data_IF_724463998239
#
_entry.id   IF_724463998239
#
_cell.length_a   1.000
_cell.length_b   1.000
_cell.length_c   1.000
_cell.angle_alpha   90.00
_cell.angle_beta   90.00
_cell.angle_gamma   90.00
#
_symmetry.space_group_name_H-M   'P 1'
#
loop_
_entity.id
_entity.type
_entity.pdbx_description
1 polymer ?
#
# COMPACT_ATOMS: atom_id res chain seq x y z
N UNK A 1 -30.14 16.58 21.99
CA UNK A 1 -28.58 16.79 21.72
C UNK A 1 -28.81 15.08 21.42
N UNK A 2 -28.08 14.85 20.17
CA UNK A 2 -27.89 13.69 19.57
C UNK A 2 -26.51 12.77 20.63
N UNK A 3 -26.47 11.45 21.40
CA UNK A 3 -25.55 11.02 22.00
C UNK A 3 -24.66 9.88 20.92
N UNK A 4 -23.59 11.11 20.48
CA UNK A 4 -22.36 10.21 19.88
C UNK A 4 -22.17 8.97 20.26
N UNK A 5 -22.11 8.23 21.63
CA UNK A 5 -21.80 7.10 22.07
C UNK A 5 -22.94 6.30 21.23
N UNK A 6 -23.73 6.30 20.94
CA UNK A 6 -24.58 5.47 20.19
C UNK A 6 -24.25 5.28 18.66
N UNK A 7 -23.22 5.91 18.02
CA UNK A 7 -22.30 5.98 16.97
C UNK A 7 -21.22 4.73 17.05
N UNK A 8 -20.81 5.42 18.08
CA UNK A 8 -19.33 3.99 18.51
C UNK A 8 -19.74 3.22 18.96
N UNK A 9 -20.71 2.80 19.95
CA UNK A 9 -21.70 1.30 19.97
C UNK A 9 -21.62 0.85 18.59
N UNK A 10 -22.26 1.23 17.90
CA UNK A 10 -22.76 0.65 16.74
C UNK A 10 -21.39 0.35 15.68
N UNK A 11 -20.67 1.38 15.47
CA UNK A 11 -19.15 1.11 14.73
C UNK A 11 -18.47 -0.41 15.08
N UNK A 12 -18.31 -0.41 16.71
CA UNK A 12 -17.48 -1.53 17.50
C UNK A 12 -18.30 -3.00 17.39
N UNK A 13 -19.96 -2.66 17.44
CA UNK A 13 -20.83 -3.52 17.29
C UNK A 13 -20.42 -4.27 16.10
N UNK A 14 -20.21 -4.27 14.70
CA UNK A 14 -19.95 -4.15 13.47
C UNK A 14 -18.30 -4.59 13.03
N UNK A 15 -17.85 -3.93 13.71
CA UNK A 15 -16.34 -4.19 13.81
C UNK A 15 -16.01 -6.02 14.49
N UNK A 16 -16.83 -6.24 15.38
CA UNK A 16 -16.63 -7.20 16.31
C UNK A 16 -17.28 -8.38 16.16
N UNK A 17 -18.39 -8.12 14.90
CA UNK A 17 -19.29 -8.98 13.89
C UNK A 17 -20.41 -9.29 15.05
N UNK A 18 -20.61 -8.64 16.16
CA UNK A 18 -21.77 -8.97 16.86
C UNK A 18 -21.93 -8.35 18.66
N UNK A 19 -23.49 -8.45 18.67
CA UNK A 19 -23.11 -7.88 20.30
C UNK A 19 -22.59 -8.57 21.91
N UNK A 20 -22.63 -9.78 21.10
CA UNK A 20 -21.95 -10.91 22.19
C UNK A 20 -20.03 -10.40 22.40
N UNK A 21 -19.94 -10.34 21.15
CA UNK A 21 -18.68 -10.28 20.96
C UNK A 21 -17.63 -8.81 21.06
N UNK A 22 -18.87 -7.87 20.86
CA UNK A 22 -18.22 -6.23 21.06
C UNK A 22 -18.41 -6.17 22.33
N UNK A 23 -19.76 -6.92 23.17
CA UNK A 23 -19.83 -6.64 24.81
C UNK A 23 -18.53 -7.32 25.21
N UNK A 24 -17.94 -8.40 25.11
CA UNK A 24 -16.54 -8.69 25.92
C UNK A 24 -15.66 -7.78 25.48
N UNK A 25 -15.55 -7.48 24.18
CA UNK A 25 -13.95 -6.46 24.19
C UNK A 25 -14.04 -4.61 24.50
N UNK A 26 -15.40 -4.91 25.42
CA UNK A 26 -15.73 -3.31 25.68
C UNK A 26 -16.28 -3.09 27.43
N UNK A 27 -16.17 -4.41 27.44
CA UNK A 27 -16.67 -4.53 28.88
C UNK A 27 -18.06 -3.78 29.32
N UNK A 28 -19.06 -4.48 28.31
CA UNK A 28 -20.22 -4.09 28.67
C UNK A 28 -21.22 -5.11 28.35
N UNK A 29 -22.48 -4.99 28.95
CA UNK A 29 -23.16 -5.89 29.26
C UNK A 29 -23.89 -6.12 27.30
N UNK A 30 -24.40 -7.08 27.13
CA UNK A 30 -24.70 -7.57 25.47
C UNK A 30 -26.16 -6.76 25.07
N UNK A 31 -26.77 -6.70 26.75
CA UNK A 31 -28.57 -6.36 26.66
C UNK A 31 -28.56 -4.81 26.47
N UNK A 32 -27.48 -3.91 26.94
CA UNK A 32 -27.14 -2.64 26.80
C UNK A 32 -26.82 -1.98 25.18
N UNK A 33 -25.47 -3.26 24.86
CA UNK A 33 -25.57 -2.44 23.48
C UNK A 33 -26.85 -2.78 22.50
N UNK A 34 -27.25 -3.71 22.70
CA UNK A 34 -28.66 -4.19 21.81
C UNK A 34 -29.44 -3.24 21.89
N UNK A 35 -29.92 -2.54 23.41
CA UNK A 35 -30.98 -1.39 23.54
C UNK A 35 -30.90 0.07 23.24
N UNK A 36 -29.29 0.50 23.44
CA UNK A 36 -28.78 1.25 22.83
C UNK A 36 -28.81 1.71 21.28
N UNK A 37 -28.21 0.39 20.52
CA UNK A 37 -28.48 0.25 18.95
C UNK A 37 -30.23 0.29 18.52
N UNK A 38 -30.80 -0.46 19.51
CA UNK A 38 -32.40 -0.40 19.10
C UNK A 38 -32.73 0.84 18.90
N UNK A 39 -32.36 1.82 19.94
CA UNK A 39 -32.91 3.37 20.38
C UNK A 39 -32.25 3.99 19.11
N UNK A 40 -31.02 3.98 18.73
CA UNK A 40 -30.59 4.44 17.50
C UNK A 40 -31.16 4.23 16.20
N UNK A 41 -31.52 2.88 16.44
CA UNK A 41 -32.50 2.37 14.81
C UNK A 41 -33.96 3.26 14.80
N UNK A 42 -34.53 3.38 15.69
CA UNK A 42 -35.81 3.84 16.10
C UNK A 42 -35.75 5.36 16.05
N UNK A 43 -35.01 5.83 16.54
CA UNK A 43 -34.35 7.56 16.20
C UNK A 43 -34.41 7.69 14.87
N UNK A 44 -33.58 6.81 13.97
CA UNK A 44 -32.97 7.39 12.65
C UNK A 44 -34.26 6.57 11.57
N UNK A 45 -35.20 5.85 12.25
CA UNK A 45 -36.57 5.54 11.38
C UNK A 45 -36.10 4.16 10.88
N UNK A 46 -34.82 3.85 10.87
CA UNK A 46 -34.45 2.40 9.89
C UNK A 46 -33.77 1.56 10.38
N UNK A 47 -33.89 0.41 9.63
CA UNK A 47 -32.61 -0.48 10.34
C UNK A 47 -31.50 -0.30 10.06
N UNK A 48 -30.74 -0.71 10.80
CA UNK A 48 -28.81 -0.96 10.51
C UNK A 48 -28.66 -2.31 10.51
N UNK A 49 -29.66 -2.82 11.09
CA UNK A 49 -28.64 -4.44 11.55
C UNK A 49 -30.29 -5.22 11.53
N UNK A 50 -29.50 -6.96 10.74
CA UNK A 50 -30.70 -7.79 10.60
C UNK A 50 -30.44 -8.42 11.54
N UNK A 51 -32.03 -8.63 12.35
CA UNK A 51 -31.91 -9.50 13.94
C UNK A 51 -32.56 -10.72 13.30
N UNK A 52 -31.84 -11.52 12.60
CA UNK A 52 -32.12 -12.86 12.79
C UNK A 52 -31.41 -13.33 14.41
N UNK A 53 -31.28 -14.74 14.71
CA UNK A 53 -31.23 -15.44 15.77
C UNK A 53 -30.09 -16.39 15.53
N UNK A 54 -29.72 -16.00 14.16
CA UNK A 54 -28.65 -17.41 13.14
C UNK A 54 -27.62 -16.52 12.83
N UNK A 55 -27.60 -15.26 12.68
CA UNK A 55 -27.02 -14.89 11.78
C UNK A 55 -26.58 -13.31 12.25
N UNK A 56 -25.58 -12.72 12.45
CA UNK A 56 -25.49 -10.89 12.53
C UNK A 56 -24.90 -10.48 10.98
N UNK A 57 -26.08 -9.49 10.76
CA UNK A 57 -25.73 -8.97 8.97
C UNK A 57 -25.81 -7.96 9.26
N UNK A 58 -25.19 -6.65 8.95
CA UNK A 58 -25.37 -5.20 8.89
C UNK A 58 -26.22 -4.83 7.48
N UNK A 59 -26.79 -4.23 7.45
CA UNK A 59 -28.19 -3.81 6.53
C UNK A 59 -26.80 -2.93 5.26
N UNK A 60 -27.67 -2.55 4.40
CA UNK A 60 -26.79 -1.60 2.99
C UNK A 60 -27.03 -0.13 3.54
N UNK A 61 -27.67 -0.13 4.47
CA UNK A 61 -28.13 1.33 5.28
C UNK A 61 -27.17 1.71 6.40
N UNK A 62 -27.15 0.39 6.69
CA UNK A 62 -26.10 0.10 8.06
C UNK A 62 -24.71 0.00 7.21
N UNK A 63 -24.44 -0.22 6.15
CA UNK A 63 -22.80 -0.19 5.87
C UNK A 63 -22.61 1.39 5.64
N UNK A 64 -23.53 2.04 5.36
CA UNK A 64 -23.60 3.12 4.51
C UNK A 64 -23.46 4.46 5.95
N UNK A 65 -24.07 3.51 7.20
CA UNK A 65 -23.83 4.85 8.13
C UNK A 65 -22.96 4.26 8.88
N UNK A 66 -22.47 2.89 8.95
CA UNK A 66 -21.17 2.58 9.80
C UNK A 66 -19.85 3.47 8.75
N UNK A 67 -19.72 3.62 7.69
CA UNK A 67 -18.39 4.46 6.84
C UNK A 67 -18.77 6.19 7.64
N UNK A 68 -19.79 6.51 8.06
CA UNK A 68 -19.78 7.86 8.30
C UNK A 68 -19.73 7.90 9.69
N UNK A 69 -20.30 7.24 10.25
CA UNK A 69 -20.03 6.71 12.15
C UNK A 69 -17.87 6.57 12.28
N UNK A 70 -17.68 6.08 11.38
CA UNK A 70 -15.97 5.75 11.57
C UNK A 70 -15.38 6.63 10.93
N UNK A 71 -15.69 7.71 10.07
CA UNK A 71 -15.03 8.83 9.83
C UNK A 71 -15.24 9.52 10.71
N UNK A 72 -16.64 9.88 11.70
CA UNK A 72 -16.93 10.88 12.68
C UNK A 72 -15.60 10.81 14.05
N UNK A 73 -15.46 9.45 14.21
CA UNK A 73 -14.72 8.85 15.01
C UNK A 73 -13.10 9.33 15.08
N UNK A 74 -12.65 9.04 13.74
CA UNK A 74 -11.54 9.80 12.90
C UNK A 74 -11.52 11.03 13.41
N UNK A 75 -12.36 11.92 12.78
CA UNK A 75 -12.18 13.32 13.48
C UNK A 75 -12.06 13.70 14.77
N UNK A 76 -13.21 13.02 15.77
CA UNK A 76 -12.83 13.18 16.66
C UNK A 76 -11.45 12.51 17.93
N UNK A 77 -10.88 11.58 16.86
CA UNK A 77 -9.84 11.36 18.07
C UNK A 77 -8.29 12.01 17.10
N UNK A 78 -8.96 13.02 15.86
CA UNK A 78 -7.81 13.98 15.06
C UNK A 78 -7.52 15.59 16.27
N UNK A 79 -8.97 15.26 16.49
CA UNK A 79 -9.47 17.01 17.76
C UNK A 79 -8.81 16.74 18.61
N UNK A 80 -8.46 15.36 18.78
CA UNK A 80 -7.83 15.35 20.43
C UNK A 80 -6.16 15.44 20.42
N UNK A 81 -6.02 14.87 18.95
CA UNK A 81 -4.53 15.19 18.34
C UNK A 81 -3.69 16.48 18.43
N UNK A 82 -4.60 17.16 17.83
CA UNK A 82 -4.44 18.49 16.91
C UNK A 82 -4.35 19.56 18.88
N UNK A 83 -5.00 19.29 20.08
CA UNK A 83 -4.59 19.61 21.22
C UNK A 83 -3.44 18.88 21.58
N UNK A 84 -3.22 17.82 21.46
CA UNK A 84 -1.96 16.97 21.85
C UNK A 84 -0.37 17.30 21.37
N UNK A 85 -0.83 17.74 19.93
CA UNK A 85 -0.09 18.39 18.94
C UNK A 85 0.77 20.03 19.83
N UNK A 86 0.18 20.45 20.48
CA UNK A 86 0.74 21.52 21.08
C UNK A 86 1.03 21.10 22.56
N UNK A 87 1.30 20.02 22.93
CA UNK A 87 2.49 18.86 23.68
C UNK A 87 3.26 18.28 23.22
N UNK A 88 5.00 18.73 23.02
CA UNK A 88 6.16 18.22 22.52
C UNK A 88 6.15 17.21 21.73
N UNK A 89 5.32 16.15 21.82
CA UNK A 89 5.55 14.80 21.26
C UNK A 89 4.73 14.26 20.34
N UNK A 90 4.34 13.91 19.42
CA UNK A 90 3.53 13.13 18.95
C UNK A 90 3.21 12.21 19.05
N UNK A 91 2.18 11.11 19.49
CA UNK A 91 1.24 10.54 19.89
C UNK A 91 0.15 9.90 18.88
N UNK A 92 0.05 8.19 19.16
CA UNK A 92 -1.17 7.50 18.85
C UNK A 92 -0.87 6.47 18.03
N UNK A 93 -1.96 6.31 17.53
CA UNK A 93 -1.85 4.96 15.86
C UNK A 93 -1.87 5.32 14.72
N UNK A 94 -0.98 5.02 14.04
CA UNK A 94 -0.46 4.92 11.97
C UNK A 94 -0.63 3.63 12.10
N UNK A 95 -2.04 3.48 11.20
CA UNK A 95 -2.55 2.64 9.92
C UNK A 95 -1.49 2.99 8.71
N UNK A 96 -0.82 1.66 8.62
CA UNK A 96 -0.32 1.73 7.30
C UNK A 96 -0.27 0.80 6.41
N UNK A 97 -0.99 0.85 5.13
CA UNK A 97 -0.28 -0.03 4.03
C UNK A 97 1.13 0.08 3.22
N UNK A 98 2.08 -1.00 2.51
CA UNK A 98 2.86 -0.99 2.47
C UNK A 98 3.11 -2.30 0.78
N UNK A 99 3.65 -1.94 -0.18
CA UNK A 99 3.79 -3.02 -1.01
C UNK A 99 4.97 -3.98 -0.62
N UNK A 100 4.43 -5.07 -0.31
CA UNK A 100 5.65 -6.00 0.19
C UNK A 100 6.79 -5.90 0.16
N UNK A 101 7.57 -5.96 -1.42
CA UNK A 101 9.03 -5.92 -1.81
C UNK A 101 9.41 -4.76 -1.09
N UNK A 102 9.05 -3.63 -1.39
CA UNK A 102 9.29 -1.95 -0.77
C UNK A 102 8.84 -1.86 0.63
N UNK A 103 8.27 -2.78 1.40
CA UNK A 103 8.71 -2.78 2.96
C UNK A 103 9.77 -3.60 3.10
N UNK A 104 9.96 -4.35 2.76
CA UNK A 104 11.42 -5.64 2.97
C UNK A 104 12.52 -4.79 2.75
N UNK A 105 12.78 -4.48 1.55
CA UNK A 105 14.17 -3.38 1.09
C UNK A 105 13.90 -2.10 1.68
N UNK A 106 13.27 -0.90 1.70
CA UNK A 106 13.37 -0.23 1.91
C UNK A 106 12.76 0.07 3.34
N UNK A 107 11.01 0.52 3.32
CA UNK A 107 10.00 1.02 4.39
C UNK A 107 10.71 0.21 5.64
N UNK A 108 10.52 -0.88 5.42
CA UNK A 108 10.69 -1.89 6.94
C UNK A 108 11.52 -1.06 7.96
N UNK A 109 12.92 -1.41 7.52
CA UNK A 109 14.26 -0.40 8.21
C UNK A 109 13.58 1.26 8.69
N UNK A 110 13.14 2.04 7.72
CA UNK A 110 13.04 3.35 7.75
C UNK A 110 11.76 3.57 9.22
N UNK A 111 10.70 2.74 8.72
CA UNK A 111 9.90 2.57 10.15
C UNK A 111 10.20 2.41 11.15
N UNK A 112 11.50 1.05 11.27
CA UNK A 112 12.39 0.60 12.40
C UNK A 112 12.67 1.94 13.63
N UNK A 113 13.61 2.52 12.30
CA UNK A 113 13.92 3.80 12.71
C UNK A 113 13.01 4.87 13.56
N UNK A 114 11.75 5.49 13.26
CA UNK A 114 10.76 5.91 12.97
C UNK A 114 10.34 5.86 14.62
N UNK A 115 9.77 4.49 14.62
CA UNK A 115 9.26 3.81 16.01
C UNK A 115 10.30 3.86 17.10
N UNK A 116 11.80 4.09 16.47
CA UNK A 116 12.68 4.38 17.89
C UNK A 116 12.63 6.00 18.14
N UNK A 117 12.60 6.67 17.46
CA UNK A 117 12.72 8.50 17.43
C UNK A 117 11.33 8.68 18.06
N UNK A 118 10.17 8.03 17.80
CA UNK A 118 9.07 8.61 18.54
C UNK A 118 8.20 7.65 18.82
N UNK A 119 8.55 7.14 20.36
CA UNK A 119 8.40 5.85 21.22
C UNK A 119 6.68 6.21 21.21
N UNK A 120 6.40 7.59 21.16
CA UNK A 120 4.68 7.45 21.67
C UNK A 120 3.69 7.39 20.07
N UNK A 121 4.07 6.89 19.12
CA UNK A 121 3.61 6.59 17.92
C UNK A 121 3.25 5.24 18.13
N UNK A 122 2.32 4.14 17.56
CA UNK A 122 2.23 2.74 17.29
C UNK A 122 2.07 2.78 16.09
N UNK A 123 2.75 1.60 15.24
CA UNK A 123 2.20 1.17 13.92
C UNK A 123 1.44 0.36 13.51
N UNK A 124 0.54 0.26 13.06
CA UNK A 124 -0.27 -1.13 12.63
C UNK A 124 -0.10 -0.99 11.08
N UNK A 125 0.79 -1.88 10.24
CA UNK A 125 1.63 -2.09 9.03
C UNK A 125 0.99 -3.32 8.56
N UNK A 126 0.13 -2.94 7.49
CA UNK A 126 -0.34 -4.24 6.31
C UNK A 126 0.64 -4.41 5.03
N UNK A 127 1.21 -5.38 4.80
CA UNK A 127 1.82 -5.55 4.06
C UNK A 127 1.15 -6.28 2.70
N UNK A 128 1.25 -5.57 1.60
CA UNK A 128 -0.09 -5.96 0.67
C UNK A 128 0.31 -5.34 -0.71
N UNK A 129 0.10 -6.08 -1.84
CA UNK A 129 0.01 -5.16 -2.92
C UNK A 129 -1.36 -4.96 -3.98
N UNK A 130 -2.26 -5.29 -2.75
CA UNK A 130 -3.80 -4.80 -3.86
C UNK A 130 -4.26 -3.30 -3.67
N UNK A 131 -4.67 -2.51 -4.36
CA UNK A 131 -5.46 -1.37 -4.08
C UNK A 131 -6.34 -1.57 -2.74
N UNK A 132 -5.83 -0.59 -1.79
CA UNK A 132 -6.36 0.02 -0.55
C UNK A 132 -7.47 1.01 -0.35
N UNK A 133 -8.70 0.75 -0.40
CA UNK A 133 -9.59 2.01 -0.13
C UNK A 133 -9.41 2.30 1.35
N UNK A 134 -9.02 3.56 1.30
CA UNK A 134 -7.87 3.98 2.59
C UNK A 134 -9.12 4.48 3.35
N UNK A 135 -10.44 5.02 2.83
CA UNK A 135 -11.40 5.62 3.95
C UNK A 135 -12.29 4.40 4.70
N UNK A 136 -12.47 3.46 3.42
CA UNK A 136 -13.14 2.58 3.51
C UNK A 136 -13.02 1.36 4.83
N UNK A 137 -11.80 0.97 4.67
CA UNK A 137 -11.06 0.37 5.21
C UNK A 137 -10.12 0.87 6.59
N UNK A 138 -10.42 2.32 6.63
CA UNK A 138 -10.00 3.09 7.83
C UNK A 138 -8.67 3.25 7.85
N UNK A 139 -7.84 2.75 6.79
CA UNK A 139 -6.17 3.06 6.79
C UNK A 139 -5.67 4.84 6.53
N UNK A 140 -4.86 5.32 7.26
CA UNK A 140 -3.99 6.23 7.28
C UNK A 140 -3.71 6.82 6.33
N UNK A 141 -2.27 5.86 6.19
CA UNK A 141 -1.61 6.21 4.71
C UNK A 141 -1.35 4.84 4.23
N UNK A 142 -1.43 4.83 2.57
CA UNK A 142 -1.37 3.83 1.91
C UNK A 142 0.24 4.55 0.81
N UNK A 143 1.33 3.82 1.08
CA UNK A 143 2.40 3.38 0.33
C UNK A 143 2.47 2.74 -0.87
N UNK A 144 2.27 3.73 -2.11
CA UNK A 144 2.10 2.74 -3.16
C UNK A 144 3.22 3.34 -4.20
N UNK A 145 3.57 2.12 -5.51
CA UNK A 145 4.58 2.68 -6.19
C UNK A 145 3.55 2.67 -8.03
N UNK A 146 3.80 3.60 -8.65
CA UNK A 146 2.82 3.68 -9.88
C UNK A 146 3.41 4.61 -10.61
N UNK A 147 3.66 4.23 -11.87
CA UNK A 147 4.73 5.66 -13.19
C UNK A 147 3.05 6.92 -12.94
N UNK A 148 3.80 7.78 -13.89
CA UNK A 148 3.07 9.18 -13.99
C UNK A 148 2.00 8.77 -15.09
N UNK A 149 0.81 9.62 -15.65
CA UNK A 149 0.27 10.14 -14.55
C UNK A 149 -0.58 9.64 -13.63
N UNK A 150 -0.64 10.09 -12.52
CA UNK A 150 -1.58 9.65 -11.49
C UNK A 150 -3.13 10.19 -11.82
N UNK A 151 -3.75 9.16 -11.08
CA UNK A 151 -5.41 9.36 -11.01
C UNK A 151 -5.94 10.10 -10.37
N UNK A 152 -6.87 10.85 -11.00
CA UNK A 152 -7.34 11.91 -9.70
C UNK A 152 -8.21 11.15 -8.35
N UNK A 153 -7.65 11.86 -7.50
CA UNK A 153 -8.63 11.57 -6.42
C UNK A 153 -8.46 12.40 -5.29
N UNK A 154 -9.67 12.02 -4.28
CA UNK A 154 -9.54 13.03 -3.28
C UNK A 154 -9.17 12.90 -2.01
N UNK A 155 -7.69 12.09 -2.47
CA UNK A 155 -6.37 11.78 -1.71
C UNK A 155 -5.32 12.72 -1.74
N UNK A 156 -4.89 13.37 -0.89
CA UNK A 156 -3.31 13.60 -0.92
C UNK A 156 -2.08 12.74 -1.22
N UNK A 157 -1.53 13.42 -2.20
CA UNK A 157 -0.35 12.70 -2.44
C UNK A 157 1.03 13.75 -1.99
N UNK A 158 1.42 12.62 -1.44
CA UNK A 158 3.40 13.34 -1.61
C UNK A 158 4.33 12.46 -2.19
N UNK A 159 4.94 12.61 -3.18
CA UNK A 159 5.90 12.26 -3.93
C UNK A 159 6.94 11.84 -3.25
N UNK A 160 7.92 10.59 -2.90
CA UNK A 160 8.75 10.31 -1.76
C UNK A 160 9.66 9.99 -2.82
N UNK A 161 9.74 9.54 -3.99
CA UNK A 161 11.31 9.00 -4.50
C UNK A 161 10.16 8.42 -6.37
N UNK A 162 11.47 8.70 -6.81
CA UNK A 162 11.07 8.40 -8.57
C UNK A 162 12.52 7.59 -9.01
N UNK A 163 12.13 6.45 -9.21
CA UNK A 163 13.05 5.23 -9.32
C UNK A 163 13.04 4.57 -10.96
N UNK A 164 14.22 4.33 -11.02
CA UNK A 164 14.57 3.67 -12.51
C UNK A 164 14.46 2.00 -11.74
N UNK A 165 13.93 1.32 -13.85
CA UNK A 165 14.00 0.05 -13.68
C UNK A 165 14.87 -0.41 -14.67
N UNK A 166 15.54 -1.37 -14.76
CA UNK A 166 16.40 -2.05 -15.18
C UNK A 166 15.94 -3.47 -16.62
N UNK A 167 16.04 -4.08 -17.71
CA UNK A 167 15.87 -4.98 -17.51
C UNK A 167 17.56 -5.99 -17.38
N UNK A 168 17.14 -7.03 -16.63
CA UNK A 168 18.15 -7.90 -15.93
C UNK A 168 17.71 -9.67 -16.13
N UNK A 169 19.29 -10.31 -17.11
CA UNK A 169 19.01 -11.66 -17.02
C UNK A 169 20.20 -12.18 -16.09
N UNK A 170 20.51 -13.50 -15.90
CA UNK A 170 21.42 -14.34 -15.23
C UNK A 170 22.28 -14.61 -16.41
N UNK A 171 23.51 -14.73 -16.12
CA UNK A 171 24.73 -14.76 -16.83
C UNK A 171 24.75 -16.25 -18.46
N UNK A 172 24.09 -17.33 -17.45
CA UNK A 172 23.65 -18.25 -18.11
C UNK A 172 22.48 -18.36 -19.19
N UNK A 173 21.49 -17.09 -19.00
CA UNK A 173 20.44 -17.31 -20.23
C UNK A 173 21.50 -16.40 -21.29
N UNK A 174 21.97 -15.64 -20.77
CA UNK A 174 23.07 -14.59 -21.67
C UNK A 174 23.95 -15.57 -22.55
N UNK A 175 24.80 -16.43 -22.05
CA UNK A 175 25.41 -17.81 -22.74
C UNK A 175 24.66 -18.25 -23.85
N UNK A 176 23.34 -18.65 -23.60
CA UNK A 176 22.59 -19.26 -23.90
C UNK A 176 22.24 -18.48 -25.51
N UNK A 177 21.80 -16.94 -25.14
CA UNK A 177 21.35 -16.87 -25.84
C UNK A 177 21.88 -15.46 -26.73
N UNK A 178 22.86 -15.01 -26.64
CA UNK A 178 23.81 -14.13 -26.95
C UNK A 178 23.55 -12.66 -26.13
N UNK A 179 24.45 -12.13 -26.49
CA UNK A 179 23.82 -10.57 -26.10
C UNK A 179 23.23 -9.59 -26.99
N UNK A 180 21.99 -9.25 -26.29
CA UNK A 180 21.31 -8.55 -27.05
C UNK A 180 21.68 -7.06 -27.30
N UNK A 181 21.55 -7.02 -28.72
CA UNK A 181 22.08 -5.28 -29.30
C UNK A 181 21.20 -4.52 -29.73
N UNK A 182 19.61 -4.78 -29.69
CA UNK A 182 18.30 -3.76 -29.86
C UNK A 182 17.28 -4.59 -29.38
N UNK A 183 16.00 -3.86 -29.07
CA UNK A 183 15.06 -4.28 -28.04
C UNK A 183 14.49 -5.35 -28.84
N UNK A 184 14.33 -5.49 -30.36
CA UNK A 184 13.21 -6.84 -31.06
C UNK A 184 14.18 -7.76 -30.60
N UNK A 185 15.04 -8.04 -30.35
CA UNK A 185 15.34 -9.15 -30.33
C UNK A 185 15.63 -10.05 -29.05
N UNK A 186 15.18 -9.13 -27.92
CA UNK A 186 14.39 -9.98 -26.89
C UNK A 186 13.08 -10.24 -26.80
N UNK A 187 12.14 -10.10 -28.04
CA UNK A 187 11.42 -11.24 -28.36
C UNK A 187 11.06 -12.43 -28.55
N UNK A 188 12.23 -12.62 -28.95
CA UNK A 188 12.52 -14.43 -29.04
C UNK A 188 13.08 -15.32 -27.71
N UNK A 189 13.25 -14.03 -26.66
CA UNK A 189 13.78 -14.40 -25.09
C UNK A 189 12.79 -14.60 -24.42
N UNK A 190 13.13 -15.57 -23.46
CA UNK A 190 12.10 -16.09 -22.50
C UNK A 190 11.86 -14.53 -20.86
N UNK A 191 10.81 -14.60 -21.31
CA UNK A 191 10.47 -13.25 -19.68
C UNK A 191 10.01 -14.04 -18.86
N UNK A 192 10.17 -12.80 -17.86
CA UNK A 192 9.51 -12.77 -16.27
C UNK A 192 8.29 -12.36 -16.38
N UNK A 193 7.39 -12.31 -15.99
CA UNK A 193 6.10 -10.91 -16.11
C UNK A 193 6.14 -11.18 -14.25
N UNK A 194 6.37 -9.66 -14.04
CA UNK A 194 5.01 -9.59 -12.71
C UNK A 194 3.57 -9.07 -13.04
N UNK A 195 2.60 -9.82 -13.07
CA UNK A 195 1.19 -9.34 -13.40
C UNK A 195 -0.03 -9.43 -12.09
N UNK A 196 -0.72 -8.48 -12.32
CA UNK A 196 -1.92 -8.41 -11.89
C UNK A 196 -3.04 -8.72 -13.06
N UNK A 197 -2.84 -9.53 -13.43
CA UNK A 197 -4.23 -10.09 -14.35
C UNK A 197 -3.88 -9.71 -15.75
N UNK A 198 -3.12 -9.12 -16.28
CA UNK A 198 -3.15 -8.54 -17.51
C UNK A 198 -2.88 -9.89 -18.71
N UNK A 199 -3.34 -9.82 -19.76
CA UNK A 199 -2.93 -11.00 -20.53
C UNK A 199 -1.61 -10.87 -21.19
N UNK A 200 -1.39 -9.35 -21.68
CA UNK A 200 -0.22 -8.97 -22.71
C UNK A 200 0.64 -9.06 -21.62
N UNK A 201 1.58 -9.26 -22.09
CA UNK A 201 3.32 -9.21 -21.44
C UNK A 201 4.14 -8.46 -22.30
N UNK A 202 4.52 -7.37 -22.14
CA UNK A 202 5.00 -6.37 -22.81
C UNK A 202 6.17 -5.56 -21.91
N UNK A 203 7.42 -4.89 -22.57
CA UNK A 203 8.24 -4.21 -21.77
C UNK A 203 8.12 -3.10 -22.88
N UNK A 204 7.93 -1.71 -22.19
CA UNK A 204 7.98 -0.51 -22.89
C UNK A 204 8.88 0.31 -22.62
N UNK A 205 9.90 0.65 -23.73
CA UNK A 205 11.34 1.52 -23.20
C UNK A 205 11.66 2.13 -23.85
N UNK A 206 12.47 2.82 -23.36
CA UNK A 206 12.93 4.62 -24.06
C UNK A 206 14.14 4.61 -24.49
N UNK A 207 14.75 4.89 -25.67
CA UNK A 207 16.26 4.61 -25.43
C UNK A 207 16.60 6.21 -25.95
N UNK A 208 18.45 6.42 -27.02
CA UNK A 208 18.39 7.06 -27.22
C UNK A 208 18.10 7.82 -28.32
N UNK A 209 18.34 9.08 -27.94
CA UNK A 209 17.44 10.14 -28.91
C UNK A 209 15.78 10.46 -29.11
N UNK A 210 15.09 9.47 -27.66
CA UNK A 210 13.48 9.72 -27.77
C UNK A 210 13.24 8.58 -28.28
N UNK A 211 13.71 7.53 -29.12
CA UNK A 211 13.32 6.43 -29.69
C UNK A 211 12.40 5.86 -28.25
N UNK A 212 11.63 4.83 -29.10
CA UNK A 212 10.86 4.04 -27.97
C UNK A 212 10.97 2.84 -28.57
N UNK A 213 10.63 1.75 -27.73
CA UNK A 213 10.23 0.56 -28.48
C UNK A 213 9.11 -0.12 -27.32
N UNK A 214 8.35 -1.50 -28.11
CA UNK A 214 7.46 -1.97 -27.28
C UNK A 214 8.06 -3.25 -27.38
N UNK A 215 7.92 -4.29 -27.22
CA UNK A 215 8.54 -5.78 -27.42
C UNK A 215 7.05 -6.65 -26.33
N UNK A 216 7.05 -7.36 -27.01
CA UNK A 216 5.86 -8.18 -26.61
C UNK A 216 7.10 -9.72 -26.36
N UNK A 217 6.33 -10.37 -25.06
CA UNK A 217 6.95 -11.89 -24.76
C UNK A 217 6.42 -12.45 -24.19
N UNK A 218 6.59 -13.63 -24.18
CA UNK A 218 5.87 -15.02 -23.39
C UNK A 218 6.48 -15.23 -22.45
N UNK A 219 5.93 -15.17 -20.90
CA UNK A 219 6.16 -15.18 -19.53
C UNK A 219 6.53 -16.73 -19.75
N UNK A 220 7.41 -17.01 -18.66
CA UNK A 220 8.06 -18.67 -18.13
C UNK A 220 7.62 -18.44 -16.80
N UNK A 221 7.33 -17.61 -16.10
CA UNK A 221 6.92 -17.13 -14.31
C UNK A 221 5.81 -16.00 -14.55
N UNK A 222 5.02 -16.04 -13.80
CA UNK A 222 4.04 -15.23 -13.64
C UNK A 222 3.64 -14.93 -12.59
N UNK A 223 4.02 -14.22 -11.66
CA UNK A 223 3.93 -14.09 -10.10
C UNK A 223 4.09 -12.69 -9.69
N UNK A 224 3.24 -11.78 -8.65
CA UNK A 224 3.17 -10.65 -7.48
C UNK A 224 4.37 -10.15 -6.83
N UNK A 225 5.23 -11.37 -6.66
CA UNK A 225 6.45 -11.37 -6.06
C UNK A 225 7.79 -10.96 -6.82
N UNK A 226 8.32 -10.08 -6.57
CA UNK A 226 9.37 -8.97 -7.15
C UNK A 226 11.01 -10.18 -6.53
N UNK A 227 10.94 -10.89 -5.56
CA UNK A 227 12.38 -11.48 -5.10
C UNK A 227 12.17 -12.93 -5.73
N UNK A 228 10.81 -13.48 -5.80
CA UNK A 228 11.01 -14.63 -7.06
C UNK A 228 11.01 -14.72 -7.98
N UNK A 229 10.87 -13.36 -9.02
CA UNK A 229 11.34 -13.15 -10.37
C UNK A 229 12.98 -12.75 -10.30
N UNK A 230 13.34 -12.11 -8.96
CA UNK A 230 15.10 -12.01 -9.26
C UNK A 230 15.56 -13.63 -9.15
N UNK A 231 15.01 -14.50 -8.45
CA UNK A 231 15.48 -15.45 -7.71
C UNK A 231 15.08 -16.43 -9.73
N UNK A 232 14.23 -16.12 -10.12
CA UNK A 232 14.13 -16.96 -11.44
C UNK A 232 15.32 -16.06 -12.59
N UNK A 233 15.34 -15.15 -12.60
CA UNK A 233 15.96 -13.96 -13.68
C UNK A 233 17.71 -14.90 -13.27
N UNK A 234 18.24 -14.83 -12.20
CA UNK A 234 19.52 -15.09 -11.42
C UNK A 234 19.38 -17.21 -12.32
N UNK A 235 18.82 -17.61 -11.94
CA UNK A 235 18.44 -18.80 -12.28
C UNK A 235 18.66 -19.29 -14.02
N UNK A 236 18.77 -18.12 -14.55
CA UNK A 236 18.35 -18.06 -16.11
C UNK A 236 17.28 -18.52 -16.81
N UNK A 237 16.32 -18.41 -16.29
CA UNK A 237 14.83 -18.87 -16.74
C UNK A 237 14.12 -17.64 -17.50
N UNK A 238 14.86 -16.51 -17.66
CA UNK A 238 14.03 -15.27 -18.37
C UNK A 238 14.84 -13.88 -17.87
N UNK A 239 14.50 -13.34 -19.39
CA UNK A 239 14.33 -11.87 -18.71
C UNK A 239 13.17 -11.43 -17.48
N UNK A 240 13.96 -10.39 -16.72
CA UNK A 240 12.83 -9.04 -15.93
C UNK A 240 12.96 -8.30 -15.99
N UNK A 241 11.86 -7.08 -15.57
CA UNK A 241 12.13 -5.67 -15.54
C UNK A 241 12.07 -5.63 -14.23
N UNK A 242 12.75 -4.94 -13.19
CA UNK A 242 13.13 -4.78 -11.93
C UNK A 242 13.53 -3.54 -11.39
N UNK A 243 13.08 -3.02 -10.38
CA UNK A 243 13.39 -1.46 -10.20
C UNK A 243 15.24 -1.60 -10.35
N UNK A 244 16.08 -1.05 -10.29
CA UNK A 244 17.49 -1.12 -9.52
C UNK A 244 18.42 -1.14 -8.66
N UNK A 245 17.58 -0.76 -7.43
CA UNK A 245 17.38 -0.65 -6.13
C UNK A 245 17.69 -2.25 -5.71
N UNK A 246 16.45 -3.28 -6.65
CA UNK A 246 16.30 -4.00 -5.86
C UNK A 246 17.06 -5.87 -6.32
N UNK A 247 18.05 -5.51 -7.87
CA UNK A 247 19.65 -5.57 -8.25
C UNK A 247 20.47 -5.51 -8.26
N UNK A 248 21.01 -4.10 -7.32
CA UNK A 248 22.17 -3.60 -7.41
C UNK A 248 23.16 -4.60 -7.07
N UNK A 249 22.98 -5.35 -6.06
CA UNK A 249 23.92 -5.93 -5.31
C UNK A 249 24.47 -7.15 -6.38
N UNK A 250 23.29 -8.20 -6.75
CA UNK A 250 23.40 -8.92 -7.72
C UNK A 250 24.00 -8.95 -9.45
N UNK A 251 23.52 -6.72 -9.20
CA UNK A 251 24.32 -6.35 -10.46
C UNK A 251 26.21 -6.56 -10.11
N UNK A 252 26.37 -5.81 -9.25
CA UNK A 252 27.52 -5.53 -8.74
C UNK A 252 28.18 -6.94 -9.03
N UNK A 253 27.73 -7.70 -8.19
CA UNK A 253 28.53 -9.44 -8.00
C UNK A 253 28.71 -9.99 -9.36
N UNK A 254 28.10 -9.66 -10.41
CA UNK A 254 27.90 -10.26 -11.63
C UNK A 254 26.35 -11.59 -11.52
N UNK A 255 25.64 -11.69 -10.82
CA UNK A 255 24.62 -12.77 -10.25
C UNK A 255 23.66 -11.97 -11.72
N UNK A 256 23.58 -10.85 -11.41
CA UNK A 256 22.82 -10.83 -12.26
C UNK A 256 23.71 -9.82 -13.73
N UNK A 257 22.93 -9.66 -15.15
CA UNK A 257 23.68 -8.93 -16.25
C UNK A 257 22.37 -7.66 -16.34
N UNK A 258 22.70 -6.35 -16.39
CA UNK A 258 21.28 -5.16 -17.33
C UNK A 258 21.87 -5.69 -18.92
N UNK A 259 20.72 -5.87 -19.37
CA UNK A 259 20.62 -6.36 -20.45
C UNK A 259 19.84 -4.82 -21.69
N UNK A 260 20.03 -4.42 -22.82
CA UNK A 260 19.84 -3.01 -23.16
C UNK A 260 20.10 -2.04 -22.36
N UNK A 261 21.27 -1.73 -21.72
CA UNK A 261 21.58 -0.90 -21.02
C UNK A 261 21.61 0.76 -21.25
N UNK A 262 21.11 0.76 -22.96
CA UNK A 262 20.64 2.20 -23.23
C UNK A 262 19.31 2.42 -23.39
N UNK A 263 18.43 1.53 -22.72
CA UNK A 263 16.87 1.56 -22.79
C UNK A 263 16.74 1.11 -21.57
N UNK A 264 15.43 2.22 -21.33
CA UNK A 264 15.39 2.41 -19.99
C UNK A 264 13.76 2.07 -20.37
N UNK A 265 13.42 1.52 -19.32
CA UNK A 265 12.05 1.13 -18.58
C UNK A 265 11.47 2.61 -18.59
N UNK A 266 10.05 2.14 -18.08
CA UNK A 266 9.21 3.31 -17.61
C UNK A 266 9.78 3.19 -16.19
N UNK A 267 10.06 4.77 -15.75
CA UNK A 267 10.09 5.00 -14.27
C UNK A 267 8.75 4.90 -13.23
N UNK A 268 9.18 4.48 -12.12
CA UNK A 268 7.69 4.57 -11.03
C UNK A 268 8.18 5.12 -10.21
N UNK A 269 7.29 5.54 -9.56
CA UNK A 269 7.02 6.90 -8.27
C UNK A 269 6.79 6.29 -7.03
N UNK A 270 7.66 5.96 -6.37
CA UNK A 270 7.10 5.83 -4.72
C UNK A 270 6.46 6.53 -3.83
N UNK A 271 5.27 6.82 -3.68
CA UNK A 271 4.55 7.85 -3.26
C UNK A 271 3.75 7.48 -2.16
N UNK A 272 3.29 8.19 -0.86
CA UNK A 272 2.12 8.48 -0.22
C UNK A 272 1.11 9.13 -0.22
N UNK A 273 -0.32 8.39 0.14
CA UNK A 273 -1.66 8.41 -0.35
C UNK A 273 -2.27 8.64 1.22
N UNK A 274 -2.91 9.32 1.03
CA UNK A 274 -3.88 9.82 2.66
C UNK A 274 -4.53 11.02 2.40
N UNK A 275 -6.28 10.43 3.22
CA UNK A 275 -7.28 10.94 3.14
C UNK A 275 -6.57 12.76 3.91
N UNK A 276 -7.63 13.85 3.07
CA UNK A 276 -7.14 15.03 3.25
C UNK A 276 -7.28 15.77 5.14
N UNK A 277 -8.27 14.71 5.74
CA UNK A 277 -8.49 14.99 6.89
C UNK A 277 -7.49 14.26 7.55
N UNK A 278 -7.25 12.69 7.01
CA UNK A 278 -6.35 12.51 7.95
C UNK A 278 -4.78 13.19 8.00
N UNK A 279 -4.59 13.59 6.95
CA UNK A 279 -3.08 14.40 6.94
C UNK A 279 -2.71 15.30 7.77
N UNK A 280 -3.51 15.85 8.55
CA UNK A 280 -3.90 17.04 9.54
C UNK A 280 -3.77 16.37 11.23
N UNK A 281 -3.60 14.76 11.33
CA UNK A 281 -3.02 14.07 12.53
C UNK A 281 -1.62 14.65 12.60
N UNK A 282 -0.88 14.62 13.40
CA UNK A 282 0.47 15.34 13.70
C UNK A 282 1.17 14.05 13.93
N UNK A 283 0.90 12.50 14.32
CA UNK A 283 1.35 11.33 13.67
C UNK A 283 1.41 10.92 12.14
N UNK A 284 0.27 11.31 11.58
CA UNK A 284 0.42 11.00 10.03
C UNK A 284 1.51 11.88 9.39
N UNK A 285 1.38 12.87 9.98
CA UNK A 285 2.45 13.72 9.20
C UNK A 285 3.71 13.90 9.44
N UNK A 286 3.81 13.65 10.93
CA UNK A 286 5.41 12.93 11.56
C UNK A 286 6.38 11.90 10.74
N UNK A 287 5.13 10.80 10.07
CA UNK A 287 5.76 9.90 9.51
C UNK A 287 5.85 10.35 8.05
N UNK A 288 4.99 11.05 7.72
CA UNK A 288 5.42 11.45 6.17
C UNK A 288 6.28 12.34 5.68
N UNK A 289 6.67 13.23 6.72
CA UNK A 289 7.79 13.96 6.12
C UNK A 289 8.99 13.12 6.89
N UNK A 290 9.41 12.25 7.82
CA UNK A 290 10.17 11.75 8.55
C UNK A 290 10.69 10.31 7.02
N UNK A 291 9.68 9.89 6.23
CA UNK A 291 9.82 8.98 5.25
C UNK A 291 10.10 9.54 4.19
N UNK A 292 9.68 11.53 3.87
CA UNK A 292 10.08 12.17 2.79
C UNK A 292 11.55 12.61 2.99
N UNK A 293 11.79 12.71 4.59
CA UNK A 293 13.22 12.66 4.31
C UNK A 293 14.36 11.61 4.50
N UNK A 294 13.58 10.55 4.77
CA UNK A 294 14.87 9.05 4.42
C UNK A 294 14.56 8.88 2.64
N UNK A 295 14.22 8.95 2.01
CA UNK A 295 13.52 9.08 0.74
C UNK A 295 14.67 9.93 0.24
N UNK A 296 14.66 11.19 0.71
CA UNK A 296 15.49 12.49 0.19
C UNK A 296 17.04 11.80 0.50
N UNK A 297 17.53 11.15 1.56
CA UNK A 297 18.94 10.80 2.05
C UNK A 297 19.48 9.35 1.12
N UNK A 298 18.72 9.07 0.57
CA UNK A 298 18.97 7.59 -0.36
C UNK A 298 19.13 8.37 -1.71
N UNK A 299 20.55 8.42 -1.85
CA UNK A 299 21.35 8.86 -2.99
C UNK A 299 20.58 7.70 -4.27
N UNK A 300 19.97 8.25 -5.22
CA UNK A 300 19.51 7.48 -6.64
C UNK A 300 21.10 7.20 -7.11
N UNK A 301 21.76 6.13 -6.99
CA UNK A 301 22.89 5.49 -7.48
C UNK A 301 22.60 4.40 -9.20
#
# INVERSE_FOLDING_TARGET
>A
MQDLNDFVWFVKVVEYGGFATAGRALDQPKSKLSRRIAQLEERLGVRLIHRTTRQFTVTEVGQTFYQHCKAMMVEAEAAEEAVAALQAEPRGVVRITCPITLLHVHVGPMLARFMARYPGINLQLEATNRRVDLVGEGVDIAIRVRPRPFDDSDLVLRVLADRGHCLVAGPALIQRMGEPVVPSELSAWPGLSMNEGKHIHKWELSGPGGAKAEIHYHPRLITTDMLALREAAMAGIGVVQLPILMVKDQLATGELVQVLDAWEPRREVIHAVYPSRRGLLPSVRTLVDFLTEEYARMVEE
#
